data_IF_732249819204
#
_entry.id   IF_732249819204
#
_cell.length_a   1.000
_cell.length_b   1.000
_cell.length_c   1.000
_cell.angle_alpha   90.00
_cell.angle_beta   90.00
_cell.angle_gamma   90.00
#
_symmetry.space_group_name_H-M   'P 1'
#
loop_
_entity.id
_entity.type
_entity.pdbx_description
1 polymer ?
#
# COMPACT_ATOMS: atom_id res chain seq x y z
N UNK A 1 21.47 -9.90 -17.83
CA UNK A 1 20.00 -9.66 -17.01
C UNK A 1 20.13 -9.29 -15.53
N UNK A 2 19.29 -8.40 -14.73
CA UNK A 2 19.63 -8.38 -13.28
C UNK A 2 19.54 -9.84 -12.66
N UNK A 3 20.33 -10.48 -11.72
CA UNK A 3 20.41 -11.63 -11.43
C UNK A 3 19.27 -11.49 -10.15
N UNK A 4 18.40 -12.11 -9.76
CA UNK A 4 17.93 -12.38 -8.73
C UNK A 4 18.56 -13.31 -7.34
N UNK A 5 18.43 -12.06 -6.00
CA UNK A 5 19.37 -12.53 -5.01
C UNK A 5 18.43 -13.14 -3.99
N UNK A 6 18.51 -14.63 -3.92
CA UNK A 6 17.65 -15.12 -2.64
C UNK A 6 17.35 -14.51 -1.33
N UNK A 7 18.89 -14.08 -0.97
CA UNK A 7 18.82 -12.97 0.17
C UNK A 7 18.18 -12.06 0.50
N UNK A 8 17.94 -10.83 -0.60
CA UNK A 8 17.35 -9.95 -0.74
C UNK A 8 15.93 -10.34 -0.96
N UNK A 9 15.18 -11.38 -1.54
CA UNK A 9 13.85 -11.64 -1.61
C UNK A 9 13.53 -11.93 -0.43
N UNK A 10 14.20 -12.81 0.02
CA UNK A 10 13.73 -13.41 1.73
C UNK A 10 13.56 -12.21 2.64
N UNK A 11 14.71 -11.32 2.62
CA UNK A 11 14.50 -10.19 3.20
C UNK A 11 13.42 -9.11 3.16
N UNK A 12 12.64 -8.65 1.77
CA UNK A 12 11.81 -8.41 0.87
C UNK A 12 10.88 -8.91 1.88
N UNK A 13 10.29 -10.08 1.57
CA UNK A 13 9.55 -10.82 1.82
C UNK A 13 9.27 -10.99 3.62
N UNK A 14 10.02 -10.84 4.06
CA UNK A 14 9.68 -10.67 5.70
C UNK A 14 9.55 -9.35 6.04
N UNK A 15 10.30 -8.48 5.50
CA UNK A 15 9.90 -7.24 5.66
C UNK A 15 8.44 -6.86 5.54
N UNK A 16 8.21 -7.37 4.32
CA UNK A 16 6.47 -7.30 4.19
C UNK A 16 5.55 -7.91 4.92
N UNK A 17 6.20 -9.02 5.88
CA UNK A 17 5.32 -9.84 6.77
C UNK A 17 5.35 -8.85 8.49
N UNK A 18 6.55 -8.38 8.87
CA UNK A 18 6.73 -7.21 9.13
C UNK A 18 6.01 -6.23 9.18
N UNK A 19 5.73 -5.33 8.08
CA UNK A 19 5.25 -4.50 7.96
C UNK A 19 3.27 -4.92 7.84
N UNK A 20 2.92 -5.81 7.53
CA UNK A 20 1.47 -6.37 7.55
C UNK A 20 0.96 -6.36 8.68
N UNK A 21 1.87 -6.60 9.81
CA UNK A 21 1.97 -6.79 11.63
C UNK A 21 1.46 -5.47 11.82
N UNK A 22 2.01 -4.32 11.06
CA UNK A 22 1.32 -3.14 11.95
C UNK A 22 0.00 -2.72 11.40
N UNK A 23 -0.80 -3.35 11.12
CA UNK A 23 -2.20 -3.28 10.90
C UNK A 23 -3.04 -3.84 11.82
N UNK A 24 -3.01 -5.14 12.08
CA UNK A 24 -4.08 -5.60 13.55
C UNK A 24 -2.98 -4.65 15.04
N UNK A 25 -1.88 -4.57 15.08
CA UNK A 25 -1.28 -3.59 16.00
C UNK A 25 -1.74 -2.14 15.90
N UNK A 26 -2.14 -1.70 15.15
CA UNK A 26 -3.04 -0.42 15.14
C UNK A 26 -4.27 -0.59 15.66
N UNK A 27 -5.30 -1.62 15.24
CA UNK A 27 -6.52 -2.21 15.58
C UNK A 27 -6.28 -2.72 17.32
N UNK A 28 -5.46 -3.15 17.43
CA UNK A 28 -5.16 -3.35 19.16
C UNK A 28 -4.81 -1.62 19.78
N UNK A 29 -4.12 -0.70 18.90
CA UNK A 29 -3.56 0.23 19.46
C UNK A 29 -4.86 0.99 19.42
N UNK A 30 -5.34 1.57 18.58
CA UNK A 30 -6.86 2.52 18.97
C UNK A 30 -7.70 1.56 19.47
N UNK A 31 -7.91 0.16 19.60
CA UNK A 31 -8.84 -0.21 20.27
C UNK A 31 -8.40 -0.03 21.58
N UNK A 32 -7.13 0.24 22.44
CA UNK A 32 -7.60 0.55 23.51
C UNK A 32 -7.40 2.35 23.91
N UNK A 33 -7.57 3.08 22.75
CA UNK A 33 -8.31 4.29 22.68
C UNK A 33 -9.48 4.76 23.02
N UNK A 34 -10.50 3.75 22.35
CA UNK A 34 -11.94 3.88 22.60
C UNK A 34 -12.68 3.27 23.22
N UNK A 35 -13.73 3.88 23.78
CA UNK A 35 -14.59 2.64 24.81
C UNK A 35 -14.64 1.57 24.96
N UNK A 36 -14.87 0.63 25.71
CA UNK A 36 -14.90 -0.83 25.82
C UNK A 36 -16.01 -1.08 24.92
N UNK A 37 -17.30 -0.75 24.56
CA UNK A 37 -17.86 -0.87 23.88
C UNK A 37 -17.94 -1.30 22.19
N UNK A 38 -16.55 -0.58 21.94
CA UNK A 38 -16.56 -0.08 20.44
C UNK A 38 -15.13 -0.88 20.19
N UNK A 39 -14.51 -1.82 20.97
CA UNK A 39 -12.87 -2.38 20.75
C UNK A 39 -12.98 -3.34 20.02
N UNK A 40 -14.23 -3.85 19.93
CA UNK A 40 -14.38 -5.04 18.90
C UNK A 40 -14.06 -4.45 17.38
N UNK A 41 -15.44 -3.68 17.33
CA UNK A 41 -15.61 -2.69 15.94
C UNK A 41 -14.59 -2.16 15.33
N UNK A 42 -13.59 -1.52 16.56
CA UNK A 42 -11.96 -1.28 16.22
C UNK A 42 -11.31 -2.07 15.17
N UNK A 43 -10.94 -3.20 16.08
CA UNK A 43 -9.68 -4.07 15.57
C UNK A 43 -10.53 -5.08 14.82
N UNK A 44 -12.12 -5.04 14.46
CA UNK A 44 -12.47 -5.40 12.87
C UNK A 44 -12.53 -4.71 12.29
N UNK A 45 -12.23 -3.49 12.21
CA UNK A 45 -12.20 -2.42 10.94
C UNK A 45 -10.49 -2.67 10.27
N UNK A 46 -9.44 -2.77 11.32
CA UNK A 46 -8.27 -3.09 10.91
C UNK A 46 -8.01 -4.43 9.85
N UNK A 47 -8.47 -5.36 10.57
CA UNK A 47 -8.66 -6.61 9.53
C UNK A 47 -9.42 -6.37 8.47
N UNK A 48 -10.72 -5.74 8.41
CA UNK A 48 -11.36 -5.31 7.00
C UNK A 48 -10.53 -5.11 6.19
N UNK A 49 -9.83 -3.87 6.56
CA UNK A 49 -9.07 -2.71 5.90
C UNK A 49 -7.84 -3.82 5.10
N UNK A 50 -6.99 -4.72 5.46
CA UNK A 50 -6.30 -5.92 5.23
C UNK A 50 -6.84 -6.10 3.89
N UNK A 51 -7.80 -7.33 4.40
CA UNK A 51 -8.66 -7.21 3.25
C UNK A 51 -9.08 -6.47 1.71
N UNK A 52 -9.64 -5.73 2.03
CA UNK A 52 -10.37 -4.46 1.52
C UNK A 52 -8.86 -4.10 0.46
N UNK A 53 -7.95 -3.64 1.24
CA UNK A 53 -6.81 -2.71 0.15
C UNK A 53 -6.05 -3.73 -0.22
N UNK A 54 -5.61 -4.87 0.42
CA UNK A 54 -5.13 -6.38 -0.69
C UNK A 54 -6.05 -6.03 -2.02
N UNK A 55 -7.01 -6.31 -2.16
CA UNK A 55 -8.02 -6.80 -3.11
C UNK A 55 -8.25 -5.57 -4.16
N UNK A 56 -8.17 -4.74 -3.64
CA UNK A 56 -8.17 -3.21 -4.12
C UNK A 56 -6.75 -3.12 -5.06
N UNK A 57 -5.57 -3.11 -4.36
CA UNK A 57 -4.19 -3.06 -4.54
C UNK A 57 -3.71 -4.07 -6.22
N UNK A 58 -4.49 -5.36 -5.79
CA UNK A 58 -4.16 -6.42 -6.87
C UNK A 58 -4.82 -6.13 -8.08
N UNK A 59 -5.88 -5.34 -7.80
CA UNK A 59 -7.44 -4.99 -9.10
C UNK A 59 -6.03 -3.97 -10.13
N UNK A 60 -5.99 -3.26 -9.40
CA UNK A 60 -5.41 -1.62 -10.33
C UNK A 60 -4.56 -1.09 -9.41
N UNK A 61 -5.00 -0.74 -7.90
CA UNK A 61 -4.00 0.15 -7.07
C UNK A 61 -1.83 -0.34 -7.69
N UNK A 62 -1.84 -1.53 -7.24
CA UNK A 62 -0.42 -1.51 -8.14
C UNK A 62 0.20 -0.51 -9.53
N UNK A 63 -1.19 -1.06 -10.42
CA UNK A 63 -0.71 -0.07 -11.86
C UNK A 63 -1.03 1.55 -11.57
N UNK A 64 -1.88 1.63 -10.67
CA UNK A 64 -1.80 3.08 -10.89
C UNK A 64 -0.96 3.83 -10.15
N UNK A 65 -0.22 3.07 -9.38
CA UNK A 65 0.92 3.33 -8.26
C UNK A 65 2.68 3.52 -8.70
N UNK A 66 2.20 1.87 -9.78
CA UNK A 66 3.73 1.49 -10.39
C UNK A 66 3.65 1.30 -11.31
N UNK A 67 2.97 1.36 -12.33
CA UNK A 67 2.74 0.83 -13.49
C UNK A 67 3.43 2.26 -14.25
N UNK A 68 3.42 1.89 -15.83
CA UNK A 68 4.05 3.08 -16.59
C UNK A 68 3.23 4.56 -16.98
N UNK A 69 4.19 5.80 -16.06
CA UNK A 69 4.24 7.11 -16.06
C UNK A 69 2.79 7.29 -16.86
N UNK A 70 1.57 8.35 -16.46
CA UNK A 70 1.02 9.24 -17.21
C UNK A 70 1.16 10.42 -16.47
N UNK A 71 2.04 11.80 -17.64
CA UNK A 71 1.88 12.80 -17.51
C UNK A 71 2.83 12.99 -16.10
N UNK A 72 3.45 12.16 -15.49
CA UNK A 72 3.97 12.78 -14.29
C UNK A 72 3.44 12.59 -13.11
N UNK A 73 1.87 12.32 -12.90
CA UNK A 73 1.00 12.12 -12.10
C UNK A 73 0.51 10.93 -11.40
N UNK A 74 0.41 9.79 -12.53
CA UNK A 74 -0.10 8.51 -12.00
C UNK A 74 0.19 7.32 -12.89
N UNK A 75 0.15 6.44 -12.66
CA UNK A 75 0.22 5.10 -13.34
C UNK A 75 -0.64 4.86 -14.08
N UNK A 76 -0.47 3.58 -15.45
CA UNK A 76 -1.09 3.69 -16.12
C UNK A 76 -2.05 2.54 -15.44
N UNK A 77 -2.62 1.79 -16.74
CA UNK A 77 -3.79 0.57 -16.35
C UNK A 77 -3.02 -0.94 -16.90
N UNK A 78 -1.52 -0.87 -17.81
CA UNK A 78 -1.08 -1.65 -18.08
C UNK A 78 -1.43 -2.87 -17.10
N UNK A 79 -0.70 -2.89 -15.75
CA UNK A 79 -0.55 -3.81 -14.99
C UNK A 79 -1.77 -4.43 -13.75
N UNK A 80 -3.14 -3.69 -14.48
CA UNK A 80 -3.94 -4.01 -13.65
C UNK A 80 -4.50 -5.89 -13.58
N UNK A 81 -5.02 -6.35 -12.31
CA UNK A 81 -4.91 -7.39 -12.16
C UNK A 81 -3.59 -8.20 -12.44
N UNK A 82 -2.41 -7.82 -12.04
CA UNK A 82 -1.38 -7.82 -11.82
C UNK A 82 -1.03 -8.27 -13.34
N UNK A 83 -1.24 -7.69 -14.73
CA UNK A 83 -0.91 -7.96 -15.37
C UNK A 83 0.72 -7.85 -15.70
N UNK A 84 1.28 -8.23 -16.46
CA UNK A 84 3.23 -8.19 -16.70
C UNK A 84 3.64 -8.18 -15.22
N UNK A 85 3.32 -8.32 -14.04
CA UNK A 85 3.53 -8.13 -12.61
C UNK A 85 3.72 -10.12 -12.34
N UNK A 86 5.30 -10.06 -12.71
CA UNK A 86 5.39 -11.76 -12.25
C UNK A 86 7.07 -11.59 -11.37
N UNK A 87 7.16 -12.84 -11.85
CA UNK A 87 9.14 -13.29 -11.15
C UNK A 87 9.86 -12.53 -11.45
N UNK A 88 9.97 -12.11 -13.26
CA UNK A 88 11.03 -11.00 -13.60
C UNK A 88 11.58 -10.23 -12.83
N UNK A 89 12.67 -9.51 -12.47
CA UNK A 89 12.48 -8.72 -11.43
C UNK A 89 12.30 -7.02 -12.40
N UNK A 90 11.51 -5.77 -11.59
CA UNK A 90 11.74 -5.01 -13.02
C UNK A 90 12.78 -3.84 -12.07
N UNK A 91 13.74 -3.08 -13.42
CA UNK A 91 14.94 -2.46 -13.18
C UNK A 91 14.62 -1.13 -12.39
N UNK A 92 13.61 -0.39 -12.53
CA UNK A 92 13.05 1.18 -12.60
C UNK A 92 12.91 0.88 -10.59
N UNK A 93 12.48 -0.28 -10.44
CA UNK A 93 11.99 -0.55 -8.89
C UNK A 93 12.49 -1.30 -7.93
N UNK A 94 13.32 -2.35 -8.58
CA UNK A 94 14.08 -3.34 -7.91
C UNK A 94 14.77 -4.38 -8.68
N UNK A 95 15.57 -4.38 -8.60
CA UNK A 95 16.63 -5.00 -10.22
C UNK A 95 17.14 -6.51 -9.30
N UNK A 96 16.88 -6.40 -7.97
CA UNK A 96 17.71 -7.91 -7.35
C UNK A 96 16.74 -8.50 -6.94
N UNK A 97 15.24 -8.47 -7.19
CA UNK A 97 14.14 -9.44 -6.82
C UNK A 97 13.05 -9.33 -7.10
N UNK A 98 12.24 -10.58 -7.35
CA UNK A 98 11.17 -10.50 -8.38
C UNK A 98 9.93 -9.63 -7.73
N UNK A 99 9.57 -8.99 -9.65
CA UNK A 99 8.59 -7.61 -9.59
C UNK A 99 7.85 -7.92 -8.50
N UNK A 100 6.63 -9.35 -8.46
CA UNK A 100 5.71 -9.41 -7.29
C UNK A 100 6.47 -9.62 -6.17
N UNK A 101 7.26 -9.85 -5.58
CA UNK A 101 7.81 -9.26 -4.30
C UNK A 101 7.70 -8.05 -3.44
N UNK A 102 8.51 -7.05 -4.84
CA UNK A 102 8.15 -5.41 -4.60
C UNK A 102 6.79 -5.30 -4.25
N UNK A 103 5.98 -5.84 -5.27
CA UNK A 103 4.37 -5.61 -5.06
C UNK A 103 3.39 -6.11 -3.65
N UNK A 104 4.05 -7.17 -3.64
CA UNK A 104 3.57 -7.60 -2.29
C UNK A 104 4.47 -6.36 -0.98
N UNK A 105 5.46 -6.27 -0.84
CA UNK A 105 6.09 -4.96 -0.29
C UNK A 105 5.46 -4.30 0.00
N UNK A 106 5.20 -2.98 -1.28
CA UNK A 106 4.09 -1.98 -1.47
C UNK A 106 3.03 -2.20 -1.17
N UNK A 107 2.34 -3.04 -1.32
CA UNK A 107 0.85 -3.55 -0.71
C UNK A 107 0.88 -3.33 0.76
N UNK A 108 1.55 -3.44 1.87
CA UNK A 108 1.48 -3.21 3.14
C UNK A 108 1.46 -2.02 3.59
N UNK A 109 2.59 -1.55 2.78
CA UNK A 109 1.80 0.54 2.95
C UNK A 109 0.91 0.38 2.50
N UNK A 110 0.10 0.27 1.48
CA UNK A 110 -1.15 0.89 0.89
C UNK A 110 -2.02 0.57 1.78
N UNK A 111 -1.98 -1.07 2.33
CA UNK A 111 -3.38 -1.29 3.29
C UNK A 111 -2.64 -0.39 5.17
N UNK A 112 -1.74 -0.06 5.31
CA UNK A 112 -1.55 0.48 7.12
C UNK A 112 -2.21 2.00 6.63
N UNK A 113 -2.18 2.45 5.37
CA UNK A 113 -2.28 4.33 5.47
C UNK A 113 -3.49 4.54 5.61
N UNK A 114 -4.46 3.91 5.29
CA UNK A 114 -6.46 3.99 5.45
C UNK A 114 -6.80 3.29 6.59
N UNK A 115 -6.00 2.66 6.98
CA UNK A 115 -6.09 2.62 8.55
C UNK A 115 -5.58 3.05 9.69
N UNK A 116 -4.65 3.54 9.36
CA UNK A 116 -3.94 5.14 10.36
C UNK A 116 -5.07 6.46 10.76
N UNK A 117 -6.05 6.71 9.23
CA UNK A 117 -7.25 7.86 8.81
C UNK A 117 -8.10 7.01 10.09
N UNK A 118 -8.41 5.50 9.96
CA UNK A 118 -9.50 5.27 10.77
C UNK A 118 -9.50 5.47 12.15
N UNK A 119 -8.50 5.78 12.39
CA UNK A 119 -8.20 5.58 14.05
C UNK A 119 -8.36 7.20 14.28
N UNK A 120 -8.62 8.43 13.29
CA UNK A 120 -9.04 10.01 13.74
C UNK A 120 -10.56 10.05 13.92
N UNK A 121 -11.72 9.07 12.90
CA UNK A 121 -12.92 9.01 13.37
C UNK A 121 -13.51 7.71 14.21
N UNK A 122 -12.70 7.17 14.73
CA UNK A 122 -12.83 5.88 15.20
C UNK A 122 -14.59 6.27 16.21
N UNK A 123 -14.93 5.11 16.33
CA UNK A 123 -16.40 5.65 16.86
C UNK A 123 -17.47 6.49 16.39
N UNK A 124 -17.46 7.19 15.84
CA UNK A 124 -18.42 8.17 14.97
C UNK A 124 -18.74 7.37 13.65
N UNK A 125 -18.44 6.93 12.64
CA UNK A 125 -18.63 6.48 11.16
C UNK A 125 -19.32 4.86 11.38
N UNK A 126 -20.41 5.26 10.11
CA UNK A 126 -20.84 3.43 9.62
C UNK A 126 -19.76 2.64 9.39
N UNK A 127 -19.41 1.63 9.25
CA UNK A 127 -19.03 0.73 8.64
C UNK A 127 -19.29 0.74 7.06
N UNK A 128 -20.44 0.80 6.45
CA UNK A 128 -20.17 0.91 5.06
C UNK A 128 -19.66 2.22 4.69
N UNK A 129 -19.82 3.47 5.44
CA UNK A 129 -18.90 4.85 5.42
C UNK A 129 -17.66 4.48 5.25
N UNK A 130 -16.90 3.49 5.85
CA UNK A 130 -15.75 3.45 5.88
C UNK A 130 -15.45 2.60 4.82
N UNK A 131 -15.77 1.36 4.41
CA UNK A 131 -15.70 0.93 3.51
C UNK A 131 -15.12 1.70 2.29
N UNK A 132 -16.60 2.05 1.60
CA UNK A 132 -16.28 3.28 0.60
C UNK A 132 -15.02 4.17 0.85
N UNK A 133 -15.13 4.84 1.93
CA UNK A 133 -14.29 5.77 1.93
C UNK A 133 -12.35 5.47 1.75
N UNK A 134 -12.67 4.00 2.66
CA UNK A 134 -10.98 4.00 2.43
C UNK A 134 -10.49 2.88 1.13
N UNK A 135 -11.59 2.95 0.21
CA UNK A 135 -11.54 2.26 -1.19
C UNK A 135 -11.30 3.43 -2.16
N UNK A 136 -12.64 4.47 -1.92
CA UNK A 136 -11.69 5.73 -2.58
C UNK A 136 -10.79 6.37 -2.47
N UNK A 137 -10.19 6.77 -1.09
CA UNK A 137 -9.06 7.02 -0.50
C UNK A 137 -7.99 6.52 -0.91
N UNK A 138 -7.82 5.34 -0.72
CA UNK A 138 -6.52 4.61 -1.83
C UNK A 138 -6.87 4.68 -3.04
N UNK A 139 -7.60 4.50 -3.60
CA UNK A 139 -7.63 4.65 -5.45
C UNK A 139 -7.50 5.79 -5.83
N UNK A 140 -8.19 7.13 -5.21
CA UNK A 140 -7.98 8.59 -5.73
C UNK A 140 -6.73 9.40 -4.92
N UNK A 141 -6.39 8.70 -3.78
CA UNK A 141 -5.47 10.07 -3.16
C UNK A 141 -3.96 9.06 -2.99
N UNK A 142 -4.13 7.45 -2.02
CA UNK A 142 -2.76 7.01 -1.91
C UNK A 142 -1.92 6.15 -3.64
N UNK A 143 -2.66 6.00 -4.23
CA UNK A 143 -2.48 5.40 -5.25
C UNK A 143 -1.44 6.45 -6.22
N UNK A 144 -2.47 7.58 -6.69
CA UNK A 144 -1.27 8.85 -7.10
C UNK A 144 0.08 9.57 -6.42
N UNK A 145 -0.03 9.63 -5.02
CA UNK A 145 0.48 10.23 -4.32
C UNK A 145 2.09 9.23 -3.84
N UNK A 146 1.32 8.06 -4.40
CA UNK A 146 2.76 6.63 -4.07
C UNK A 146 3.47 6.92 -5.70
N UNK A 147 2.40 7.43 -6.28
CA UNK A 147 2.96 7.18 -8.18
C UNK A 147 3.89 8.48 -8.13
N UNK A 148 3.62 9.66 -7.25
CA UNK A 148 4.95 10.89 -7.16
C UNK A 148 5.74 11.05 -6.67
N UNK A 149 5.63 10.33 -5.67
CA UNK A 149 7.06 10.14 -4.98
C UNK A 149 8.01 8.79 -5.36
N UNK A 150 7.27 7.32 -5.54
CA UNK A 150 7.83 6.46 -5.56
C UNK A 150 8.01 5.60 -7.31
N UNK A 151 7.13 6.46 -7.67
CA UNK A 151 6.62 5.45 -9.15
C UNK A 151 7.93 6.28 -10.10
N UNK A 152 8.24 5.02 -11.23
CA UNK A 152 9.16 5.90 -12.37
C UNK A 152 8.46 6.69 -13.13
N UNK A 153 9.22 8.41 -12.93
CA UNK A 153 8.58 9.00 -13.67
C UNK A 153 7.49 10.15 -13.18
N UNK A 154 7.35 9.68 -11.96
CA UNK A 154 6.65 10.46 -10.73
C UNK A 154 6.89 11.98 -10.81
N UNK A 155 6.48 13.26 -10.43
CA UNK A 155 6.87 14.77 -10.55
C UNK A 155 7.74 14.89 -9.19
N UNK A 156 7.68 14.48 -8.30
CA UNK A 156 8.41 14.51 -7.05
C UNK A 156 9.64 13.70 -7.06
N UNK A 157 9.58 12.51 -7.85
CA UNK A 157 10.88 11.22 -7.83
C UNK A 157 11.79 12.25 -8.87
N UNK A 158 11.11 12.63 -9.77
CA UNK A 158 12.22 13.27 -10.74
C UNK A 158 12.27 15.25 -9.95
N UNK A 159 11.82 15.72 -8.98
CA UNK A 159 12.35 16.57 -8.46
C UNK A 159 13.43 16.23 -7.47
N UNK A 160 13.86 14.95 -7.50
CA UNK A 160 14.88 14.54 -6.47
C UNK A 160 14.41 14.46 -4.93
N UNK A 161 12.71 14.73 -4.60
CA UNK A 161 12.86 14.56 -3.24
C UNK A 161 12.82 12.94 -2.99
N UNK A 162 13.68 13.28 -1.64
CA UNK A 162 14.17 11.90 -0.69
C UNK A 162 12.64 11.71 0.27
N UNK A 163 12.32 10.56 -0.16
CA UNK A 163 11.28 9.77 0.78
C UNK A 163 11.20 8.44 1.00
N UNK A 164 12.22 8.32 1.61
CA UNK A 164 12.86 6.42 1.39
C UNK A 164 11.85 5.85 2.25
N UNK A 165 10.95 5.43 3.09
CA UNK A 165 9.70 4.91 3.65
C UNK A 165 8.63 5.16 4.04
N UNK A 166 7.88 6.44 3.09
CA UNK A 166 6.30 7.13 2.98
C UNK A 166 6.56 7.58 3.92
N UNK A 167 7.15 8.75 4.45
CA UNK A 167 6.93 9.55 5.53
C UNK A 167 5.82 10.52 4.94
N UNK A 168 5.51 10.60 3.30
CA UNK A 168 4.97 12.01 2.81
C UNK A 168 3.72 11.26 1.95
N UNK A 169 3.76 9.73 1.64
CA UNK A 169 2.70 8.74 1.58
C UNK A 169 1.69 8.11 2.51
#
# INVERSE_FOLDING_TARGET
MPKIDSGDTAWVLASAALVMLMTPALGFFYGGLVRRKNVLSTIMHSFFILCLISVQWVLWGYSLAFGPDHGHVIGGLDWVGLNHVGFTPNTDYAPTIPHQAYMVFQMMFAVITPALISGAFAERQRFKAFVIFSLLWATFVYDPIAHWVWGAGGWLHNLGALDFAGGTV
#
